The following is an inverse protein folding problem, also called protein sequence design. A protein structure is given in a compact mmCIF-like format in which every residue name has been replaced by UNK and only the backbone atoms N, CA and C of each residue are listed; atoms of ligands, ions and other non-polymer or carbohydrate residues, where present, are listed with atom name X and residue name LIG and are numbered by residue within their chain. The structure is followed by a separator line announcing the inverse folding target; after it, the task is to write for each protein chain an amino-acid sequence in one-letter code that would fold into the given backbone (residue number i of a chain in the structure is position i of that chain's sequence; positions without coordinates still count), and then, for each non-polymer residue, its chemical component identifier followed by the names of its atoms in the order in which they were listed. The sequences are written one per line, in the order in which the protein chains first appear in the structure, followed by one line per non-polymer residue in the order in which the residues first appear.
data_IF_472005372289
#
_entry.id   IF_472005372289
#
_cell.length_a   1.000
_cell.length_b   1.000
_cell.length_c   1.000
_cell.angle_alpha   90.00
_cell.angle_beta   90.00
_cell.angle_gamma   90.00
#
_symmetry.space_group_name_H-M   'P 1'
#
loop_
_entity.id
_entity.type
_entity.pdbx_description
1 polymer ?
#
# COMPACT_ATOMS: atom_id res chain seq x y z
N UNK A 1 27.90 0.24 8.54
CA UNK A 1 27.64 1.45 7.48
C UNK A 1 26.93 2.27 8.26
N UNK A 2 27.73 3.54 7.73
CA UNK A 2 26.50 4.92 8.40
C UNK A 2 25.44 5.08 7.55
N UNK A 3 24.48 5.54 7.99
CA UNK A 3 23.13 6.41 7.20
C UNK A 3 23.60 6.74 6.34
N UNK A 4 24.04 7.46 5.84
CA UNK A 4 24.53 8.60 4.70
C UNK A 4 24.94 7.66 3.50
N UNK A 5 26.16 6.34 4.24
CA UNK A 5 26.48 5.16 3.26
C UNK A 5 25.47 4.21 2.68
N UNK A 6 24.15 3.96 3.75
CA UNK A 6 23.36 2.90 3.23
C UNK A 6 22.35 4.10 2.26
N UNK A 7 22.22 5.11 2.12
CA UNK A 7 20.94 5.75 1.41
C UNK A 7 20.90 5.81 0.08
N UNK A 8 23.32 6.35 0.09
CA UNK A 8 23.71 6.52 -1.30
C UNK A 8 23.74 5.02 -2.26
N UNK A 9 24.05 3.95 -1.34
CA UNK A 9 24.41 2.56 -2.20
C UNK A 9 22.72 2.14 -2.71
N UNK A 10 21.63 2.64 -1.45
CA UNK A 10 20.41 2.12 -1.87
C UNK A 10 19.58 2.84 -2.99
N UNK A 11 20.07 3.93 -2.76
CA UNK A 11 19.34 4.89 -4.08
C UNK A 11 20.20 4.52 -5.65
N UNK A 12 21.44 4.46 -5.34
CA UNK A 12 22.17 3.64 -6.59
C UNK A 12 21.81 2.53 -7.11
N UNK A 13 21.06 1.29 -6.51
CA UNK A 13 20.95 0.20 -6.76
C UNK A 13 19.27 -0.17 -7.01
N UNK A 14 18.60 0.81 -6.38
CA UNK A 14 16.93 0.92 -6.91
C UNK A 14 16.42 2.03 -7.06
N UNK A 15 17.08 3.34 -7.51
CA UNK A 15 17.32 4.83 -8.45
C UNK A 15 15.65 5.63 -6.82
N UNK A 16 15.68 4.95 -5.85
CA UNK A 16 14.72 5.47 -4.96
C UNK A 16 15.23 5.47 -3.46
N UNK A 17 14.56 6.45 -2.67
CA UNK A 17 14.96 6.16 -0.95
C UNK A 17 14.80 4.92 -0.75
N UNK A 18 15.00 4.88 0.36
CA UNK A 18 15.08 3.44 1.63
C UNK A 18 13.36 3.93 2.07
N UNK A 19 12.82 5.02 1.75
CA UNK A 19 11.44 5.60 2.65
C UNK A 19 10.58 5.16 1.27
N UNK A 20 10.87 5.71 0.08
CA UNK A 20 10.04 5.68 -1.00
C UNK A 20 10.04 4.08 -1.45
N UNK A 21 11.21 3.43 -1.47
CA UNK A 21 10.81 1.73 -1.64
C UNK A 21 9.75 1.37 -0.58
N UNK A 22 9.72 1.53 0.92
CA UNK A 22 9.41 0.60 1.63
C UNK A 22 7.41 1.37 1.13
N UNK A 23 7.27 2.03 0.92
CA UNK A 23 6.03 2.88 0.38
C UNK A 23 5.37 1.78 -0.68
N UNK A 24 6.41 1.85 -1.66
CA UNK A 24 6.38 1.02 -2.76
C UNK A 24 5.52 -0.29 -2.53
N UNK A 25 6.70 -0.98 -1.53
CA UNK A 25 6.45 -2.09 -1.17
C UNK A 25 4.46 -2.68 -0.22
N UNK A 26 4.46 -1.41 0.13
CA UNK A 26 3.23 -1.58 0.93
C UNK A 26 2.44 -1.00 0.09
N UNK A 27 2.54 -0.51 -0.83
CA UNK A 27 1.12 -0.27 -1.97
C UNK A 27 1.04 -1.19 -3.01
N UNK A 28 2.25 -2.08 -3.16
CA UNK A 28 1.44 -2.80 -3.87
C UNK A 28 1.44 -4.30 -2.85
N UNK A 29 1.67 -4.66 -1.81
CA UNK A 29 0.88 -5.87 -0.46
C UNK A 29 -0.14 -5.28 -0.65
N UNK A 30 -1.24 -4.15 -0.52
CA UNK A 30 -2.18 -3.36 -0.40
C UNK A 30 -2.99 -3.81 -1.68
N UNK A 31 -2.62 -3.73 -2.79
CA UNK A 31 -3.30 -4.19 -3.60
C UNK A 31 -3.41 -5.49 -4.28
N UNK A 32 -2.33 -6.29 -3.87
CA UNK A 32 -1.92 -7.61 -3.87
C UNK A 32 -3.76 -8.10 -2.89
N UNK A 33 -3.33 -8.13 -1.72
CA UNK A 33 -4.67 -8.02 -0.78
C UNK A 33 -5.90 -8.30 -1.38
N UNK A 34 -6.15 -6.64 -1.90
CA UNK A 34 -7.63 -6.33 -2.46
C UNK A 34 -7.78 -7.09 -3.52
N UNK A 35 -7.04 -7.47 -4.62
CA UNK A 35 -7.19 -8.51 -5.53
C UNK A 35 -7.42 -10.04 -5.32
N UNK A 36 -6.23 -10.28 -4.26
CA UNK A 36 -6.50 -11.74 -4.23
C UNK A 36 -7.23 -12.11 -2.60
N UNK A 37 -7.79 -11.60 -1.76
CA UNK A 37 -8.18 -11.46 -0.33
C UNK A 37 -9.66 -10.83 -0.59
N UNK A 38 -10.08 -10.08 -1.82
CA UNK A 38 -11.30 -9.42 -2.08
C UNK A 38 -11.30 -8.12 -0.66
N UNK A 39 -10.19 -7.61 -0.11
CA UNK A 39 -10.52 -7.31 1.14
C UNK A 39 -10.63 -5.73 0.56
N UNK A 40 -11.64 -4.96 1.24
CA UNK A 40 -11.49 -3.78 0.83
C UNK A 40 -10.61 -2.69 1.31
N UNK A 41 -10.35 -1.18 0.61
CA UNK A 41 -9.01 -0.74 0.72
C UNK A 41 -8.56 0.27 2.10
N UNK A 42 -9.77 0.03 2.79
CA UNK A 42 -9.24 0.56 4.03
C UNK A 42 -9.01 -0.58 5.08
N UNK A 43 -9.46 -1.74 5.02
CA UNK A 43 -8.75 -2.61 5.86
C UNK A 43 -7.83 -2.82 5.39
N UNK A 44 -7.32 -3.02 4.10
CA UNK A 44 -6.38 -3.43 3.06
C UNK A 44 -4.73 -2.33 3.45
N UNK A 45 -5.48 -1.03 3.87
CA UNK A 45 -4.31 0.32 3.99
C UNK A 45 -3.93 0.21 5.44
N UNK A 46 -5.25 -0.32 6.48
CA UNK A 46 -4.83 -0.88 7.86
C UNK A 46 -3.74 -2.27 7.91
N UNK A 47 -3.88 -3.25 7.37
CA UNK A 47 -2.85 -4.06 7.26
C UNK A 47 -1.84 -4.02 6.41
N UNK A 48 -1.35 -2.93 5.73
CA UNK A 48 0.02 -2.25 5.13
C UNK A 48 0.67 -1.46 5.96
N UNK A 49 -0.46 -0.84 7.28
CA UNK A 49 0.36 -0.24 8.06
C UNK A 49 0.34 1.34 7.48
N UNK A 50 -0.73 1.43 7.66
CA UNK A 50 -1.43 3.22 6.80
C UNK A 50 -2.12 3.52 8.25
N UNK A 51 -1.91 4.89 8.30
CA UNK A 51 -3.09 5.51 10.26
C UNK A 51 -4.38 5.74 9.63
N UNK A 52 -3.75 6.47 8.09
CA UNK A 52 -5.64 6.74 7.47
C UNK A 52 -5.50 5.82 6.24
N UNK A 53 -7.09 5.89 5.79
CA UNK A 53 -7.26 5.21 4.43
C UNK A 53 -7.36 6.32 3.44
N UNK A 54 -7.63 7.75 4.16
CA UNK A 54 -7.29 9.23 2.67
C UNK A 54 -5.90 9.26 2.57
N UNK A 55 -4.74 8.67 3.60
CA UNK A 55 -3.54 9.14 3.40
C UNK A 55 -3.19 7.86 1.96
N UNK A 56 -3.88 6.77 2.30
CA UNK A 56 -3.26 5.58 1.80
C UNK A 56 -4.21 5.95 -0.11
N UNK A 57 -5.32 5.78 0.17
CA UNK A 57 -5.54 6.47 -1.28
C UNK A 57 -5.03 7.91 -2.11
N UNK A 58 -4.68 8.47 -1.63
CA UNK A 58 -3.84 9.58 -2.22
C UNK A 58 -2.29 9.08 -2.62
N UNK A 59 -1.66 8.54 -1.66
CA UNK A 59 -0.37 7.65 -2.22
C UNK A 59 -0.35 6.90 -3.11
N UNK A 60 -1.28 6.24 -2.98
CA UNK A 60 -1.84 4.49 -4.16
C UNK A 60 -2.21 5.59 -6.19
N UNK A 61 -2.59 6.88 -5.49
CA UNK A 61 -3.36 7.30 -6.51
C UNK A 61 -1.99 8.18 -7.42
N UNK A 62 -1.23 8.46 -6.85
CA UNK A 62 0.28 9.34 -7.29
C UNK A 62 1.02 7.71 -7.69
N UNK A 63 1.47 6.78 -7.11
CA UNK A 63 2.08 5.32 -7.56
C UNK A 63 1.10 4.93 -8.78
N UNK A 64 0.01 4.84 -8.50
CA UNK A 64 -0.46 3.72 -10.02
C UNK A 64 -1.45 4.88 -11.06
N UNK A 65 -1.70 6.11 -11.09
CA UNK A 65 -2.05 7.09 -11.69
C UNK A 65 -3.86 6.98 -11.86
N UNK A 66 -3.80 6.35 -11.13
CA UNK A 66 -5.62 5.63 -10.99
C UNK A 66 -6.06 6.01 -9.93
N UNK A 67 -7.05 6.39 -8.82
CA UNK A 67 -7.64 6.56 -7.54
C UNK A 67 -8.03 4.97 -7.52
N UNK A 68 -7.81 4.38 -6.68
CA UNK A 68 -8.00 3.17 -5.56
C UNK A 68 -9.60 3.27 -5.59
N UNK A 69 -10.31 4.18 -5.97
CA UNK A 69 -11.86 4.17 -5.84
C UNK A 69 -12.26 3.50 -7.33
N UNK A 70 -11.39 3.45 -8.36
CA UNK A 70 -11.92 2.91 -9.55
C UNK A 70 -11.72 1.62 -9.80
N UNK A 71 -10.32 0.86 -8.70
CA UNK A 71 -10.43 -0.29 -8.69
C UNK A 71 -11.46 -0.87 -7.34
N UNK A 72 -11.77 -0.56 -6.26
CA UNK A 72 -12.70 -0.85 -5.15
C UNK A 72 -13.94 -0.94 -6.34
N UNK A 73 -14.55 -0.05 -7.36
CA UNK A 73 -15.85 0.10 -7.73
C UNK A 73 -15.84 -1.32 -8.91
N UNK A 74 -15.27 -1.82 -8.91
CA UNK A 74 -14.84 -3.16 -9.64
C UNK A 74 -15.46 -4.60 -8.64
N UNK A 75 -15.66 -4.43 -7.50
CA UNK A 75 -15.44 -5.59 -7.00
C UNK A 75 -16.37 -4.89 -5.30
N UNK A 76 -17.45 -5.66 -5.59
CA UNK A 76 -18.46 -5.82 -4.45
C UNK A 76 -18.62 -6.18 -3.67
N UNK A 77 -18.28 -6.09 -2.32
CA UNK A 77 -18.04 -6.35 -0.92
C UNK A 77 -18.80 -8.08 -0.67
N UNK A 78 -17.72 -8.60 -0.28
CA UNK A 78 -17.55 -9.57 0.36
C UNK A 78 -17.65 -9.85 2.16
N UNK A 79 -18.55 -10.14 2.93
CA UNK A 79 -18.72 -10.23 4.22
C UNK A 79 -17.80 -11.16 5.07
N UNK A 80 -17.30 -10.76 5.87
CA UNK A 80 -16.99 -11.82 7.22
C UNK A 80 -15.24 -11.31 7.79
N UNK A 81 -15.38 -10.73 8.30
CA UNK A 81 -15.76 -11.26 9.95
C UNK A 81 -15.93 -10.12 11.08
N UNK A 82 -16.93 -10.43 11.69
CA UNK A 82 -17.48 -10.29 13.25
C UNK A 82 -16.87 -12.29 13.68
N UNK A 83 -16.07 -12.17 14.38
CA UNK A 83 -15.81 -13.37 14.91
C UNK A 83 -14.36 -13.21 15.89
N UNK A 84 -14.33 -12.83 16.83
CA UNK A 84 -13.54 -13.06 17.84
C UNK A 84 -13.98 -12.32 18.91
N UNK A 85 -14.79 -13.27 19.96
CA UNK A 85 -15.63 -12.88 21.63
C UNK A 85 -14.28 -12.72 22.55
#
# INVERSE_FOLDING_TARGET
MSTSTFHHHFRALTAMTPLQFQKRIRLHEARRLILTDHLDASTAAFQVGYESPSQFNREYSRLFGAPLLVAIRVYPKGKGNVCCS
#
